data_IF_251505714543
#
_entry.id   IF_251505714543
#
_cell.length_a   1.000
_cell.length_b   1.000
_cell.length_c   1.000
_cell.angle_alpha   90.00
_cell.angle_beta   90.00
_cell.angle_gamma   90.00
#
_symmetry.space_group_name_H-M   'P 1'
#
loop_
_entity.id
_entity.type
_entity.pdbx_description
1 polymer ?
#
# COMPACT_ATOMS: atom_id res chain seq x y z
N UNK A 1 2.36 -10.61 -7.32
CA UNK A 1 4.10 -11.06 -6.36
C UNK A 1 4.84 -10.12 -6.15
N UNK A 2 4.29 -8.59 -5.44
CA UNK A 2 4.56 -7.49 -4.73
C UNK A 2 4.11 -7.05 -3.66
N UNK A 3 2.73 -7.27 -2.71
CA UNK A 3 2.52 -7.10 -1.68
C UNK A 3 3.54 -7.47 -0.40
N UNK A 4 4.22 -9.09 -0.71
CA UNK A 4 5.04 -9.45 0.54
C UNK A 4 6.53 -8.49 0.31
N UNK A 5 6.65 -7.72 -0.55
CA UNK A 5 8.08 -7.09 -0.33
C UNK A 5 7.29 -5.40 0.07
N UNK A 6 5.88 -4.87 -0.65
CA UNK A 6 5.58 -3.84 0.50
C UNK A 6 5.42 -4.15 2.05
N UNK A 7 5.28 -5.42 2.48
CA UNK A 7 5.37 -5.20 3.69
C UNK A 7 6.45 -5.32 4.31
N UNK A 8 7.18 -5.98 3.70
CA UNK A 8 8.38 -6.66 4.61
C UNK A 8 9.22 -4.93 4.35
N UNK A 9 9.31 -4.27 3.60
CA UNK A 9 9.65 -2.91 3.58
C UNK A 9 8.74 -1.72 4.72
N UNK A 10 8.33 -1.85 4.90
CA UNK A 10 7.24 -1.52 6.10
C UNK A 10 7.52 -1.95 7.43
N UNK A 11 7.93 -3.52 7.63
CA UNK A 11 8.06 -3.48 9.37
C UNK A 11 9.40 -3.47 9.32
N UNK A 12 10.59 -3.28 8.24
CA UNK A 12 11.96 -3.42 8.51
C UNK A 12 12.06 -1.78 8.49
N UNK A 13 11.08 -0.76 8.53
CA UNK A 13 11.02 0.80 9.00
C UNK A 13 10.50 1.00 10.42
N UNK A 14 9.94 -0.25 10.56
CA UNK A 14 9.14 0.16 11.94
C UNK A 14 7.68 0.81 11.58
N UNK A 15 7.32 0.88 10.56
CA UNK A 15 6.16 1.73 10.01
C UNK A 15 5.01 0.87 10.74
N UNK A 16 4.04 1.50 11.65
CA UNK A 16 2.78 0.33 11.56
C UNK A 16 1.89 1.18 10.21
N UNK A 17 1.28 -0.12 10.03
CA UNK A 17 0.01 -0.29 8.54
C UNK A 17 -0.73 -1.17 8.88
N UNK A 18 -1.73 -0.97 8.26
CA UNK A 18 -3.16 -1.35 8.50
C UNK A 18 -2.88 -2.49 7.12
N UNK A 19 -3.23 -3.84 7.00
CA UNK A 19 -3.71 -4.27 5.71
C UNK A 19 -4.90 -5.25 5.51
N UNK A 20 -5.21 -4.36 4.22
CA UNK A 20 -6.63 -4.78 3.76
C UNK A 20 -5.95 -5.71 2.55
N UNK A 21 -6.80 -6.80 2.35
CA UNK A 21 -6.80 -7.96 1.50
C UNK A 21 -7.80 -8.04 0.88
N UNK A 22 -7.69 -6.78 -1.15
CA UNK A 22 -8.83 -7.07 -1.65
C UNK A 22 -9.63 -8.75 -2.06
N UNK A 23 -8.32 -9.68 -1.89
CA UNK A 23 -9.20 -10.78 -2.41
C UNK A 23 -10.02 -11.34 -1.63
N UNK A 24 -10.35 -10.89 -0.03
CA UNK A 24 -10.83 -11.87 0.73
C UNK A 24 -12.15 -10.42 1.36
N UNK A 25 -11.48 -8.90 0.86
CA UNK A 25 -12.40 -7.60 1.67
C UNK A 25 -12.99 -7.47 0.57
N UNK A 26 -14.02 -7.67 -0.17
CA UNK A 26 -14.63 -7.20 -0.90
C UNK A 26 -14.53 -5.25 -0.87
N UNK A 27 -14.68 -5.08 0.31
CA UNK A 27 -14.95 -3.34 0.55
C UNK A 27 -13.64 -2.64 0.34
N UNK A 28 -12.47 -3.42 0.76
CA UNK A 28 -11.01 -2.73 0.69
C UNK A 28 -11.44 -3.07 -1.00
N UNK A 29 -11.54 -3.96 -1.86
CA UNK A 29 -11.73 -3.46 -3.65
C UNK A 29 -12.48 -2.61 -3.45
N UNK A 30 -13.63 -2.51 -3.68
CA UNK A 30 -14.61 -1.38 -3.44
C UNK A 30 -13.95 0.08 -3.69
N UNK A 31 -13.36 0.35 -2.30
CA UNK A 31 -12.52 1.14 -2.13
C UNK A 31 -11.40 1.91 -3.06
N UNK A 32 -10.54 0.75 -3.41
CA UNK A 32 -9.21 0.77 -4.29
C UNK A 32 -10.23 1.62 -5.57
N UNK A 33 -10.93 0.58 -6.25
CA UNK A 33 -11.66 1.20 -7.58
C UNK A 33 -12.25 2.16 -6.96
N UNK A 34 -12.97 2.52 -5.79
CA UNK A 34 -13.62 3.84 -6.22
C UNK A 34 -12.79 5.55 -6.05
N UNK A 35 -11.33 5.04 -5.67
CA UNK A 35 -10.20 5.48 -5.05
C UNK A 35 -9.32 5.48 -6.77
N UNK A 36 -9.74 4.80 -8.08
CA UNK A 36 -9.16 4.67 -9.66
C UNK A 36 -8.27 3.71 -9.20
N UNK A 37 -7.66 2.97 -8.36
CA UNK A 37 -6.83 1.77 -9.15
C UNK A 37 -7.28 0.72 -9.09
N UNK A 38 -7.12 -0.51 -9.89
CA UNK A 38 -7.32 -1.30 -10.52
C UNK A 38 -6.38 -2.84 -10.50
N UNK A 39 -4.47 -1.96 -9.98
CA UNK A 39 -4.21 -3.19 -9.48
C UNK A 39 -3.03 -3.03 -7.99
N UNK A 40 -2.80 -4.10 -7.78
CA UNK A 40 -2.28 -3.89 -6.18
C UNK A 40 -0.59 -4.34 -6.47
N UNK A 41 -0.04 -4.29 -5.92
CA UNK A 41 -0.32 -3.90 -4.02
C UNK A 41 -0.55 -2.46 -4.21
N UNK A 42 -1.38 -1.41 -3.47
CA UNK A 42 -1.63 -0.12 -2.92
C UNK A 42 -1.32 0.45 -1.70
N UNK A 43 -0.11 1.44 -1.29
CA UNK A 43 0.00 1.97 -0.44
C UNK A 43 -0.45 3.46 0.11
N UNK A 44 -1.14 3.45 1.11
CA UNK A 44 -1.92 4.55 1.35
C UNK A 44 -1.26 5.49 2.13
N UNK A 45 -0.37 6.86 2.52
CA UNK A 45 0.30 7.25 3.58
C UNK A 45 0.35 8.82 3.36
N UNK A 46 -0.79 8.91 4.57
CA UNK A 46 -1.08 10.53 4.78
C UNK A 46 -1.86 10.86 3.43
N UNK A 47 -2.77 10.07 3.13
CA UNK A 47 -3.61 10.58 1.66
C UNK A 47 -2.69 9.98 0.17
N UNK A 48 -1.56 10.16 0.05
CA UNK A 48 -1.45 9.46 -0.76
C UNK A 48 -1.04 8.26 -1.30
N UNK A 49 -1.34 7.77 -2.59
CA UNK A 49 -1.20 6.44 -2.79
C UNK A 49 -0.67 6.27 -3.45
N UNK A 50 0.40 5.36 -3.52
CA UNK A 50 1.62 4.79 -3.93
C UNK A 50 1.09 3.00 -4.64
N UNK A 51 1.01 2.92 -6.06
CA UNK A 51 0.59 2.07 -6.66
C UNK A 51 2.15 1.05 -7.18
N UNK A 52 1.93 -0.33 -6.72
CA UNK A 52 3.29 -1.23 -7.13
C UNK A 52 3.86 -1.32 -5.52
N UNK A 53 5.31 -1.23 -6.09
CA UNK A 53 6.21 -0.99 -4.83
C UNK A 53 7.27 -0.09 -5.94
N UNK A 54 7.00 0.99 -5.11
CA UNK A 54 8.01 2.07 -5.54
C UNK A 54 8.61 2.53 -4.19
N UNK A 55 10.04 1.88 -3.91
CA UNK A 55 10.56 2.44 -3.15
C UNK A 55 11.19 3.94 -2.65
N UNK A 56 11.73 4.20 -3.46
CA UNK A 56 12.29 5.94 -3.34
C UNK A 56 10.83 6.55 -2.58
N UNK A 57 9.76 6.49 -3.91
CA UNK A 57 8.23 7.28 -2.81
C UNK A 57 7.88 7.16 -1.53
N UNK A 58 8.23 5.59 -1.66
CA UNK A 58 7.77 5.35 -0.07
C UNK A 58 8.61 5.89 1.10
N UNK A 59 10.00 6.24 0.64
CA UNK A 59 10.67 6.56 1.72
C UNK A 59 10.50 8.07 1.65
N UNK A 60 9.93 8.88 0.67
CA UNK A 60 9.24 10.11 0.88
C UNK A 60 8.43 10.37 1.51
N UNK A 61 7.59 9.99 1.59
CA UNK A 61 6.32 10.32 2.37
C UNK A 61 6.27 9.06 3.98
N UNK A 62 7.38 8.60 4.02
CA UNK A 62 7.86 8.20 5.49
C UNK A 62 8.83 9.32 5.83
N UNK A 63 9.01 9.92 5.30
CA UNK A 63 9.88 11.11 5.53
C UNK A 63 11.57 10.41 5.99
N UNK A 64 11.97 9.47 5.87
CA UNK A 64 13.07 8.66 5.83
C UNK A 64 13.90 8.79 5.31
#
# INVERSE_FOLDING_TARGET
MFCGKVKEFLRQKGVPYTEKDVSADEQAMNDLMERGFYATPVTIIDGEAVVGFNRARLEQLLGS
#
